data_IF_480530600197
#
_entry.id   IF_480530600197
#
_cell.length_a   1.000
_cell.length_b   1.000
_cell.length_c   1.000
_cell.angle_alpha   90.00
_cell.angle_beta   90.00
_cell.angle_gamma   90.00
#
_symmetry.space_group_name_H-M   'P 1'
#
loop_
_entity.id
_entity.type
_entity.pdbx_description
1 polymer ?
#
# COMPACT_ATOMS: atom_id res chain seq x y z
N UNK A 1 -23.69 -3.44 -18.87
CA UNK A 1 -22.91 -4.08 -19.73
C UNK A 1 -21.09 -3.69 -19.79
N UNK A 2 -20.99 -2.64 -19.56
CA UNK A 2 -19.72 -2.06 -19.02
C UNK A 2 -19.19 -2.63 -18.03
N UNK A 3 -19.58 -2.83 -16.82
CA UNK A 3 -19.07 -3.11 -15.31
C UNK A 3 -18.57 -4.24 -15.43
N UNK A 4 -18.73 -5.59 -16.18
CA UNK A 4 -18.57 -7.23 -16.36
C UNK A 4 -17.48 -7.06 -17.57
N UNK A 5 -17.17 -6.38 -18.32
CA UNK A 5 -16.05 -6.04 -19.01
C UNK A 5 -14.71 -5.77 -18.01
N UNK A 6 -14.67 -4.54 -17.72
CA UNK A 6 -13.79 -4.01 -16.60
C UNK A 6 -13.22 -4.75 -15.60
N UNK A 7 -14.51 -5.59 -15.14
CA UNK A 7 -13.96 -6.76 -13.75
C UNK A 7 -12.92 -8.33 -14.71
N UNK A 8 -14.12 -8.63 -16.07
CA UNK A 8 -13.40 -9.58 -16.95
C UNK A 8 -11.73 -9.11 -17.06
N UNK A 9 -11.56 -7.93 -17.48
CA UNK A 9 -10.25 -7.39 -18.30
C UNK A 9 -9.22 -7.10 -17.09
N UNK A 10 -9.21 -6.78 -15.76
CA UNK A 10 -8.93 -6.86 -14.75
C UNK A 10 -8.36 -8.23 -14.34
N UNK A 11 -9.26 -9.09 -13.97
CA UNK A 11 -9.28 -9.93 -13.36
C UNK A 11 -8.90 -11.44 -13.66
N UNK A 12 -8.32 -11.63 -14.99
CA UNK A 12 -7.87 -12.32 -15.24
C UNK A 12 -6.63 -13.31 -14.57
N UNK A 13 -7.13 -14.86 -14.44
CA UNK A 13 -6.07 -15.81 -13.40
C UNK A 13 -4.68 -15.32 -13.90
N UNK A 14 -4.25 -15.14 -15.07
CA UNK A 14 -3.02 -15.03 -15.07
C UNK A 14 -1.78 -13.74 -14.59
N UNK A 15 -3.21 -12.41 -14.43
CA UNK A 15 -2.86 -10.97 -14.31
C UNK A 15 -2.58 -11.59 -12.26
N UNK A 16 -3.67 -11.68 -12.02
CA UNK A 16 -3.84 -12.36 -10.37
C UNK A 16 -2.49 -12.88 -10.15
N UNK A 17 -1.89 -14.23 -10.48
CA UNK A 17 -0.99 -14.91 -10.65
C UNK A 17 0.46 -13.94 -10.79
N UNK A 18 0.70 -13.55 -11.61
CA UNK A 18 1.55 -12.58 -12.69
C UNK A 18 1.97 -11.46 -11.12
N UNK A 19 0.66 -10.91 -11.35
CA UNK A 19 1.20 -9.43 -10.32
C UNK A 19 1.04 -9.94 -8.73
N UNK A 20 0.38 -11.07 -8.38
CA UNK A 20 0.86 -11.63 -6.87
C UNK A 20 1.75 -12.26 -6.63
N UNK A 21 2.62 -12.91 -7.88
CA UNK A 21 4.42 -13.21 -7.03
C UNK A 21 5.44 -12.23 -7.01
N UNK A 22 4.98 -11.10 -8.13
CA UNK A 22 6.17 -10.42 -8.22
C UNK A 22 6.24 -9.00 -7.46
N UNK A 23 4.39 -9.04 -6.68
CA UNK A 23 4.65 -8.17 -5.06
C UNK A 23 5.38 -9.38 -4.29
N UNK A 24 4.74 -10.36 -3.87
CA UNK A 24 5.28 -11.41 -3.06
C UNK A 24 7.05 -10.59 -3.10
N UNK A 25 7.15 -11.26 -3.91
CA UNK A 25 8.96 -11.42 -4.00
C UNK A 25 9.32 -9.55 -3.69
N UNK A 26 8.67 -8.71 -4.23
CA UNK A 26 9.05 -7.19 -3.88
C UNK A 26 9.10 -7.19 -2.42
N UNK A 27 7.93 -7.52 -2.00
CA UNK A 27 7.71 -7.74 -0.69
C UNK A 27 8.44 -8.29 0.42
N UNK A 28 8.96 -9.44 0.04
CA UNK A 28 10.16 -9.80 0.72
C UNK A 28 11.41 -9.38 0.90
N UNK A 29 11.88 -8.57 -0.84
CA UNK A 29 12.71 -8.09 -0.16
C UNK A 29 13.24 -6.62 0.41
N UNK A 30 12.23 -6.44 0.32
CA UNK A 30 11.85 -4.74 1.01
C UNK A 30 12.19 -4.91 2.78
N UNK A 31 11.25 -6.10 3.19
CA UNK A 31 11.32 -6.74 4.34
C UNK A 31 12.57 -7.45 4.64
N UNK A 32 13.37 -7.79 3.76
CA UNK A 32 14.63 -8.22 4.46
C UNK A 32 15.60 -6.66 4.23
N UNK A 33 15.34 -6.06 3.51
CA UNK A 33 16.37 -4.55 3.88
C UNK A 33 15.78 -4.01 5.27
N UNK A 34 14.65 -3.83 5.16
CA UNK A 34 13.96 -3.34 5.96
C UNK A 34 14.44 -3.63 7.95
N UNK A 35 14.81 -4.93 7.55
CA UNK A 35 15.22 -5.78 9.07
C UNK A 35 15.91 -5.51 10.02
N UNK A 36 16.47 -4.22 9.99
CA UNK A 36 17.15 -3.69 11.11
C UNK A 36 16.77 -2.17 11.54
N UNK A 37 15.46 -2.09 10.56
CA UNK A 37 14.64 -0.69 11.24
C UNK A 37 13.12 -1.44 11.53
N UNK A 38 13.16 -2.80 11.61
CA UNK A 38 11.42 -3.28 11.87
C UNK A 38 12.01 -3.30 13.43
N UNK A 39 10.45 -3.33 14.46
CA UNK A 39 9.32 -2.83 14.21
C UNK A 39 9.26 -1.82 13.44
N UNK A 40 9.98 -0.39 14.41
CA UNK A 40 9.88 0.92 14.17
C UNK A 40 9.74 1.89 13.13
N UNK A 41 9.75 1.58 12.05
CA UNK A 41 9.49 1.75 10.66
C UNK A 41 7.87 1.74 10.20
N UNK A 42 7.02 0.91 11.18
CA UNK A 42 5.89 0.79 11.15
C UNK A 42 5.29 2.40 12.41
N UNK A 43 5.37 2.36 12.92
CA UNK A 43 5.61 3.64 14.42
C UNK A 43 6.00 4.48 13.41
N UNK A 44 6.97 4.81 13.03
CA UNK A 44 7.39 5.88 12.51
C UNK A 44 6.25 6.50 11.19
N UNK A 45 5.53 5.55 10.65
CA UNK A 45 5.30 5.65 9.36
C UNK A 45 3.27 6.32 9.91
N UNK A 46 3.02 6.01 11.35
CA UNK A 46 2.34 6.34 11.99
C UNK A 46 1.98 7.63 12.73
N UNK A 47 2.91 7.91 13.24
CA UNK A 47 3.72 9.01 14.73
C UNK A 47 4.17 10.22 14.31
N UNK A 48 5.32 10.83 13.35
CA UNK A 48 5.79 11.27 12.88
C UNK A 48 4.85 12.59 12.15
N UNK A 49 4.68 12.88 13.52
CA UNK A 49 4.03 14.42 13.15
C UNK A 49 4.67 15.55 13.28
N UNK A 50 5.72 15.46 13.99
CA UNK A 50 6.41 16.85 13.79
C UNK A 50 7.85 16.43 13.12
N UNK A 51 8.73 17.47 12.55
CA UNK A 51 9.67 17.54 12.07
C UNK A 51 11.04 16.97 13.31
N UNK A 52 11.08 17.20 14.70
CA UNK A 52 11.62 16.81 15.87
C UNK A 52 11.32 15.45 16.07
N UNK A 53 10.15 14.81 15.76
CA UNK A 53 10.31 12.83 15.39
C UNK A 53 10.10 12.60 14.23
N UNK A 54 10.65 12.55 13.71
CA UNK A 54 11.62 12.23 12.02
C UNK A 54 12.63 12.59 12.55
N UNK A 55 13.58 13.41 13.00
CA UNK A 55 15.05 14.24 13.34
C UNK A 55 15.29 12.93 14.42
N UNK A 56 14.39 12.74 15.64
CA UNK A 56 14.76 11.91 16.58
C UNK A 56 14.52 10.46 16.02
N UNK A 57 14.02 10.27 15.00
CA UNK A 57 14.04 8.94 14.67
C UNK A 57 15.09 8.20 13.43
N UNK A 58 15.54 9.91 12.98
CA UNK A 58 16.72 8.92 11.63
C UNK A 58 17.94 9.89 12.49
N UNK A 59 18.18 10.25 13.89
CA UNK A 59 19.67 10.21 14.51
C UNK A 59 19.22 8.73 15.36
N UNK A 60 18.29 8.16 15.86
CA UNK A 60 18.57 6.94 16.49
C UNK A 60 18.78 5.74 15.15
N UNK A 61 18.20 5.78 13.98
CA UNK A 61 18.85 4.78 13.44
C UNK A 61 20.11 5.07 12.31
N UNK A 62 20.50 6.46 12.77
CA UNK A 62 21.63 6.57 12.32
C UNK A 62 22.89 6.22 13.23
N UNK A 63 22.56 6.37 14.18
CA UNK A 63 23.45 5.91 15.82
C UNK A 63 23.33 4.18 15.64
N UNK A 64 22.59 3.92 15.27
CA UNK A 64 22.75 2.25 15.04
C UNK A 64 22.71 1.30 13.66
N UNK A 65 23.32 2.50 12.82
CA UNK A 65 23.31 2.31 11.53
C UNK A 65 22.37 1.72 10.94
N UNK A 66 20.79 1.58 11.41
CA UNK A 66 19.88 1.53 10.67
C UNK A 66 19.09 2.20 9.24
N UNK A 67 19.51 3.33 9.60
CA UNK A 67 19.40 4.27 8.72
C UNK A 67 19.78 3.98 7.06
N UNK A 68 20.87 3.22 6.66
CA UNK A 68 21.25 3.03 5.46
C UNK A 68 20.37 2.00 5.18
N UNK A 69 19.77 1.06 5.73
CA UNK A 69 19.12 -0.08 5.69
C UNK A 69 17.99 0.92 5.09
N UNK A 70 17.20 1.85 5.89
CA UNK A 70 15.97 3.06 5.34
C UNK A 70 16.51 4.08 3.87
N UNK A 71 17.97 4.31 3.65
CA UNK A 71 18.21 4.92 2.32
C UNK A 71 17.60 3.83 1.35
N UNK A 72 18.48 2.38 1.79
CA UNK A 72 18.39 1.48 0.38
C UNK A 72 16.90 0.86 -0.09
N UNK A 73 15.94 0.65 0.74
CA UNK A 73 14.56 0.34 0.45
C UNK A 73 13.99 1.59 -0.69
N UNK A 74 13.75 2.44 -0.78
CA UNK A 74 13.20 3.35 -1.22
C UNK A 74 14.24 3.09 -3.05
N UNK A 75 15.01 2.40 -3.49
CA UNK A 75 15.22 1.89 -4.72
C UNK A 75 14.31 1.01 -5.22
N UNK A 76 13.63 -0.14 -4.26
CA UNK A 76 12.47 -1.17 -4.44
C UNK A 76 11.21 -0.41 -4.29
N UNK A 77 11.19 0.11 -3.24
CA UNK A 77 9.94 1.36 -2.83
C UNK A 77 9.70 1.80 -3.97
N UNK A 78 9.78 2.65 -5.05
CA UNK A 78 9.57 3.38 -5.64
C UNK A 78 8.70 3.01 -7.09
N UNK A 79 8.93 1.41 -7.08
CA UNK A 79 8.11 0.58 -7.72
C UNK A 79 7.06 -0.38 -7.19
N UNK A 80 7.16 -0.73 -5.86
CA UNK A 80 6.70 -1.61 -5.32
C UNK A 80 5.00 -0.98 -5.36
N UNK A 81 4.73 0.13 -4.71
CA UNK A 81 3.48 0.57 -5.26
C UNK A 81 2.40 0.26 -6.35
N UNK A 82 3.19 -0.23 -7.45
CA UNK A 82 2.27 -0.33 -8.74
C UNK A 82 2.52 -1.87 -8.49
N UNK A 83 3.17 -2.63 -8.14
CA UNK A 83 2.94 -4.31 -7.79
C UNK A 83 1.91 -4.41 -7.08
N UNK A 84 1.91 -4.00 -5.70
CA UNK A 84 0.82 -4.30 -4.85
C UNK A 84 -0.30 -3.53 -5.36
N UNK A 85 -0.70 -2.69 -6.00
CA UNK A 85 -1.88 -1.81 -6.46
C UNK A 85 -2.20 -2.42 -7.63
N UNK A 86 -1.62 -3.28 -8.31
CA UNK A 86 -2.11 -4.38 -9.76
C UNK A 86 -2.34 -5.55 -8.71
N UNK A 87 -1.84 -5.79 -8.20
CA UNK A 87 -2.36 -7.44 -7.54
C UNK A 87 -3.52 -7.35 -6.73
N UNK A 88 -3.78 -6.39 -6.14
CA UNK A 88 -5.41 -6.27 -4.90
C UNK A 88 -6.40 -5.61 -6.26
N UNK A 89 -5.91 -4.62 -7.29
CA UNK A 89 -7.27 -5.01 -8.13
C UNK A 89 -7.25 -5.72 -8.77
N UNK A 90 -6.36 -6.38 -9.36
CA UNK A 90 -7.12 -7.32 -10.44
C UNK A 90 -7.60 -9.15 -9.39
N UNK A 91 -6.86 -9.00 -7.76
CA UNK A 91 -7.65 -9.72 -7.03
C UNK A 91 -9.27 -9.47 -6.68
N UNK A 92 -9.21 -8.28 -6.23
CA UNK A 92 -11.05 -7.91 -6.43
C UNK A 92 -11.78 -7.65 -7.38
N UNK A 93 -10.92 -7.56 -8.34
CA UNK A 93 -12.22 -7.93 -9.51
C UNK A 93 -12.39 -8.88 -9.70
N UNK A 94 -11.31 -9.76 -9.71
CA UNK A 94 -11.74 -11.53 -9.98
C UNK A 94 -12.67 -11.42 -8.80
N UNK A 95 -13.00 -11.24 -7.31
CA UNK A 95 -13.54 -11.43 -6.09
C UNK A 95 -14.61 -11.32 -6.28
N UNK A 96 -15.00 -10.10 -6.92
CA UNK A 96 -16.07 -9.09 -7.40
C UNK A 96 -17.21 -10.15 -8.52
N UNK A 97 -16.56 -10.66 -9.37
CA UNK A 97 -16.98 -11.61 -10.19
C UNK A 97 -17.60 -12.75 -9.89
N UNK A 98 -17.02 -13.46 -9.10
CA UNK A 98 -16.44 -14.70 -8.71
C UNK A 98 -18.03 -14.88 -7.85
N UNK A 99 -18.01 -13.54 -6.95
CA UNK A 99 -18.78 -13.72 -5.73
C UNK A 99 -20.32 -12.98 -6.19
N UNK A 100 -20.28 -12.78 -7.51
CA UNK A 100 -21.50 -11.83 -8.08
C UNK A 100 -21.93 -10.35 -7.01
N UNK A 101 -20.84 -9.94 -6.64
CA UNK A 101 -20.23 -7.94 -6.39
C UNK A 101 -21.50 -7.29 -7.63
N UNK A 102 -22.47 -6.52 -6.89
CA UNK A 102 -23.26 -5.54 -7.55
C UNK A 102 -22.34 -4.81 -8.29
N UNK A 103 -22.46 -4.32 -9.16
CA UNK A 103 -21.53 -3.03 -10.23
C UNK A 103 -21.54 -1.74 -9.74
N UNK A 104 -22.31 -1.45 -8.81
CA UNK A 104 -21.93 -0.16 -7.72
C UNK A 104 -21.00 -0.15 -6.81
N UNK A 105 -20.24 -1.52 -6.63
CA UNK A 105 -19.15 -0.89 -5.99
C UNK A 105 -17.64 -1.26 -6.70
N UNK A 106 -18.19 -1.07 -8.11
CA UNK A 106 -16.43 -1.15 -9.39
C UNK A 106 -15.50 -0.04 -8.85
N UNK A 107 -16.16 0.87 -8.09
CA UNK A 107 -15.49 2.51 -7.69
C UNK A 107 -14.70 1.67 -6.72
N UNK A 108 -14.56 0.90 -5.68
CA UNK A 108 -13.73 0.27 -4.96
C UNK A 108 -12.34 -0.52 -5.62
N UNK A 109 -12.67 -0.87 -6.80
CA UNK A 109 -10.98 -1.18 -7.78
C UNK A 109 -10.07 0.27 -8.19
N UNK A 110 -10.88 0.96 -7.52
CA UNK A 110 -9.44 2.13 -8.00
C UNK A 110 -8.61 2.68 -6.16
N UNK A 111 -9.03 1.97 -5.43
CA UNK A 111 -8.48 2.21 -3.87
C UNK A 111 -7.34 1.35 -4.14
N UNK A 112 -6.65 0.55 -4.53
CA UNK A 112 -5.27 0.26 -4.59
C UNK A 112 -4.12 1.14 -5.42
N UNK A 113 -5.12 1.72 -6.52
CA UNK A 113 -3.79 3.36 -7.05
C UNK A 113 -4.25 4.05 -6.52
N UNK A 114 -5.00 4.59 -5.39
CA UNK A 114 -5.13 5.86 -4.69
C UNK A 114 -4.21 5.50 -3.27
N UNK A 115 -3.80 4.23 -2.70
CA UNK A 115 -2.96 3.93 -1.62
C UNK A 115 -1.44 3.86 -2.31
N UNK A 116 -1.34 3.35 -3.97
CA UNK A 116 -0.33 3.65 -4.39
C UNK A 116 0.17 5.22 -4.79
N UNK A 117 -0.56 6.08 -4.77
CA UNK A 117 -0.14 7.27 -5.27
C UNK A 117 0.16 7.88 -3.73
N UNK A 118 -0.47 7.92 -2.73
CA UNK A 118 -0.56 8.09 -1.24
C UNK A 118 1.30 7.51 -0.55
N UNK A 119 1.09 6.25 -0.58
CA UNK A 119 2.56 5.68 -1.23
C UNK A 119 3.66 6.46 -1.55
N UNK A 120 4.10 6.97 -2.84
CA UNK A 120 4.59 7.14 -3.23
C UNK A 120 4.79 9.18 -3.30
N UNK A 121 3.58 9.84 -3.08
CA UNK A 121 3.72 10.94 -2.14
C UNK A 121 4.57 10.95 -0.80
N UNK A 122 4.10 9.92 -0.08
CA UNK A 122 5.22 9.89 1.15
C UNK A 122 6.38 9.49 0.82
N UNK A 123 6.53 8.82 0.05
CA UNK A 123 8.19 7.86 0.05
C UNK A 123 9.02 9.08 -0.46
N UNK A 124 8.21 10.13 -1.45
CA UNK A 124 9.34 11.52 -2.50
C UNK A 124 9.74 12.39 -1.16
N UNK A 125 8.43 12.25 -0.13
CA UNK A 125 8.83 13.29 1.17
C UNK A 125 9.90 12.81 2.00
N UNK A 126 9.73 12.09 2.55
CA UNK A 126 10.98 11.02 3.37
C UNK A 126 11.94 10.97 2.59
N UNK A 127 12.46 10.99 1.04
CA UNK A 127 13.37 10.95 0.46
C UNK A 127 13.96 12.58 0.69
N UNK A 128 12.90 13.31 0.48
CA UNK A 128 13.57 15.19 0.89
C UNK A 128 14.08 15.16 2.55
N UNK A 129 13.41 14.50 3.54
CA UNK A 129 14.05 14.74 4.75
C UNK A 129 15.28 14.01 4.93
N UNK A 130 15.82 13.19 4.22
CA UNK A 130 17.07 12.82 3.96
C UNK A 130 17.89 13.22 3.68
N UNK A 131 17.84 14.07 2.27
CA UNK A 131 18.28 15.24 1.62
C UNK A 131 18.75 16.31 2.82
N UNK A 132 17.82 16.79 3.26
CA UNK A 132 18.14 17.98 3.92
C UNK A 132 17.39 17.23 5.73
N UNK A 133 17.91 16.61 6.99
CA UNK A 133 17.31 16.74 7.81
C UNK A 133 17.06 17.89 8.62
N UNK A 134 18.10 18.89 8.39
CA UNK A 134 17.92 20.48 9.17
C UNK A 134 16.47 20.74 8.69
N UNK A 135 16.22 21.18 7.77
CA UNK A 135 15.25 21.86 7.09
C UNK A 135 13.67 21.33 6.96
N UNK A 136 13.42 20.08 7.81
CA UNK A 136 12.29 19.50 7.88
C UNK A 136 11.43 20.36 8.32
N UNK A 137 10.47 20.30 7.64
CA UNK A 137 9.70 21.47 8.22
C UNK A 137 8.12 20.57 8.49
N UNK A 138 7.48 21.05 9.98
CA UNK A 138 6.76 20.06 10.44
C UNK A 138 5.14 19.95 9.53
N UNK A 139 4.93 21.02 8.88
CA UNK A 139 3.77 20.55 8.02
C UNK A 139 4.06 19.59 6.82
N UNK A 140 4.96 19.36 6.80
CA UNK A 140 5.26 18.43 5.78
C UNK A 140 5.54 16.58 6.35
N UNK A 141 6.14 16.83 7.72
CA UNK A 141 5.87 15.91 8.75
C UNK A 141 4.72 15.25 8.68
N UNK A 142 3.93 16.30 8.84
CA UNK A 142 2.10 16.05 9.21
C UNK A 142 1.70 15.18 8.21
N UNK A 143 1.97 15.94 6.69
CA UNK A 143 1.11 15.63 5.50
C UNK A 143 2.07 13.96 4.85
N UNK A 144 3.07 13.49 5.49
CA UNK A 144 3.75 12.39 4.98
C UNK A 144 3.47 11.42 5.78
N UNK A 145 2.84 11.90 6.66
CA UNK A 145 2.40 10.91 8.01
C UNK A 145 1.31 10.46 7.58
N UNK A 146 -0.24 11.68 7.39
CA UNK A 146 -1.17 11.81 6.56
C UNK A 146 -1.42 10.86 5.69
N UNK A 147 -0.27 10.75 4.88
CA UNK A 147 -0.37 10.36 3.13
C UNK A 147 -0.22 8.59 4.03
N UNK A 148 0.92 8.37 4.65
CA UNK A 148 0.83 7.07 5.16
C UNK A 148 -0.63 6.40 5.59
N UNK A 149 -0.89 7.39 6.54
CA UNK A 149 -1.90 6.70 7.61
C UNK A 149 -3.21 6.27 6.53
N UNK A 150 -3.61 7.26 5.31
CA UNK A 150 -4.59 6.94 4.38
C UNK A 150 -4.10 5.76 3.79
N UNK A 151 -2.87 5.37 3.43
CA UNK A 151 -2.65 4.58 2.90
C UNK A 151 -2.43 3.38 3.25
N UNK A 152 -2.56 3.25 4.53
CA UNK A 152 -2.52 1.71 5.62
C UNK A 152 -4.14 1.95 5.80
N UNK A 153 -4.87 2.86 6.04
CA UNK A 153 -6.35 2.64 5.88
C UNK A 153 -7.29 1.93 4.83
N UNK A 154 -6.47 2.28 3.71
CA UNK A 154 -7.17 1.87 2.51
C UNK A 154 -6.24 0.53 2.36
N UNK A 155 -5.09 0.33 2.53
CA UNK A 155 -4.77 -1.16 2.19
C UNK A 155 -5.59 -2.28 3.31
N UNK A 156 -5.97 -2.00 4.36
CA UNK A 156 -6.59 -2.27 5.26
C UNK A 156 -8.10 -2.56 5.07
N UNK A 157 -8.42 -1.93 4.50
CA UNK A 157 -9.95 -1.91 3.82
C UNK A 157 -9.98 -2.84 2.62
N UNK A 158 -9.36 -3.05 1.43
CA UNK A 158 -9.85 -3.59 0.49
C UNK A 158 -9.01 -4.90 1.31
N UNK A 159 -8.25 -5.26 1.81
CA UNK A 159 -7.55 -6.79 1.99
C UNK A 159 -8.49 -7.18 3.36
N UNK A 160 -9.27 -6.99 4.16
CA UNK A 160 -10.33 -7.11 4.74
C UNK A 160 -11.82 -7.62 3.88
N UNK A 161 -12.21 -6.55 2.92
CA UNK A 161 -13.07 -6.84 1.59
C UNK A 161 -12.77 -8.04 1.36
N UNK A 162 -11.28 -8.06 0.60
CA UNK A 162 -10.63 -9.49 -0.23
C UNK A 162 -10.81 -10.67 0.55
N UNK A 163 -10.61 -10.47 1.58
CA UNK A 163 -10.41 -11.46 3.00
C UNK A 163 -12.33 -12.03 3.47
N UNK A 164 -13.22 -11.60 3.19
CA UNK A 164 -14.32 -11.25 3.49
C UNK A 164 -14.75 -12.49 3.16
N UNK A 165 -14.48 -12.09 1.06
CA UNK A 165 -15.34 -12.23 0.12
C UNK A 165 -14.84 -13.85 -0.12
N UNK A 166 -13.48 -13.77 0.25
CA UNK A 166 -12.83 -15.18 -0.02
C UNK A 166 -13.49 -16.39 1.33
N UNK A 167 -13.70 -15.63 2.51
CA UNK A 167 -14.42 -16.67 3.34
C UNK A 167 -15.71 -16.91 3.14
N UNK A 168 -16.54 -16.66 1.78
CA UNK A 168 -17.93 -16.70 1.80
C UNK A 168 -18.65 -15.73 2.17
N UNK A 169 -17.79 -14.27 2.82
CA UNK A 169 -19.04 -13.25 2.49
C UNK A 169 -19.27 -12.44 1.05
N UNK A 170 -20.70 -12.30 1.33
CA UNK A 170 -21.24 -11.90 -0.33
C UNK A 170 -22.03 -10.72 0.19
N UNK A 171 -21.76 -9.00 -0.42
CA UNK A 171 -22.90 -8.40 -0.16
C UNK A 171 -24.15 -8.29 -0.26
N UNK A 172 -24.92 -7.48 0.07
CA UNK A 172 -26.61 -7.86 0.20
C UNK A 172 -27.10 -7.62 -1.60
N UNK A 173 -27.72 -8.35 -2.04
CA UNK A 173 -27.95 -8.37 -3.18
C UNK A 173 -26.90 -9.20 -4.49
N UNK A 174 -26.02 -9.49 -3.67
CA UNK A 174 -24.82 -10.87 -4.73
C UNK A 174 -25.91 -11.76 -4.97
N UNK A 175 -26.99 -12.00 -4.91
CA UNK A 175 -28.20 -13.37 -5.26
C UNK A 175 -28.13 -13.23 -6.41
N UNK A 176 -27.94 -13.03 -7.43
CA UNK A 176 -28.97 -13.30 -8.95
C UNK A 176 -29.38 -14.96 -8.98
N UNK A 177 -30.94 -15.21 -9.14
CA UNK A 177 -31.41 -16.24 -9.25
C UNK A 177 -30.80 -17.02 -10.38
N UNK A 178 -29.98 -17.91 -10.01
CA UNK A 178 -29.72 -19.21 -10.97
C UNK A 178 -31.04 -20.38 -10.53
#
# INVERSE_FOLDING_TARGET
MLGSFVRRALGRRWLVAVSGAVFAASQLAIAAILRPVSPEILRFQCTALRADDVRRTFAAWEASGALAAYRAHFALDRVHPLWYASFATALLARLFERCGVPARWNAVLALPALSAALDAVENRIQLGFLADPAAIPDRLALFSTAASLGKWALVLGYGALAAALLAGWAPRGSRNPR
#
